data_IF_047890030303
#
_entry.id   IF_047890030303
#
_cell.length_a   1.000
_cell.length_b   1.000
_cell.length_c   1.000
_cell.angle_alpha   90.00
_cell.angle_beta   90.00
_cell.angle_gamma   90.00
#
_symmetry.space_group_name_H-M   'P 1'
#
loop_
_entity.id
_entity.type
_entity.pdbx_description
1 polymer ?
#
# COMPACT_ATOMS: atom_id res chain seq x y z
N UNK A 1 -62.49 -9.21 43.13
CA UNK A 1 -61.45 -9.55 42.05
C UNK A 1 -60.51 -8.34 41.90
N UNK A 2 -59.24 -8.21 42.19
CA UNK A 2 -58.17 -8.75 42.20
C UNK A 2 -57.69 -7.69 40.68
N UNK A 3 -56.47 -7.23 40.69
CA UNK A 3 -55.03 -6.91 40.06
C UNK A 3 -55.11 -6.35 39.18
N UNK A 4 -54.72 -5.11 38.07
CA UNK A 4 -53.14 -4.50 38.55
C UNK A 4 -52.23 -5.50 37.29
N UNK A 5 -51.92 -4.18 36.55
CA UNK A 5 -50.68 -4.89 35.49
C UNK A 5 -50.51 -5.56 34.94
N UNK A 6 -50.29 -5.32 33.83
CA UNK A 6 -49.52 -6.01 32.67
C UNK A 6 -48.97 -4.26 31.47
N UNK A 7 -48.04 -3.98 31.84
CA UNK A 7 -47.15 -3.15 31.01
C UNK A 7 -46.37 -3.67 29.90
N UNK A 8 -47.02 -4.60 29.14
CA UNK A 8 -45.96 -4.77 28.02
C UNK A 8 -44.89 -3.73 27.24
N UNK A 9 -43.69 -3.43 28.02
CA UNK A 9 -42.58 -3.02 28.02
C UNK A 9 -42.47 -3.25 26.20
N UNK A 10 -42.90 -2.23 25.25
CA UNK A 10 -42.13 -2.38 23.59
C UNK A 10 -40.75 -2.10 23.71
N UNK A 11 -39.67 -2.93 23.62
CA UNK A 11 -38.19 -2.50 22.93
C UNK A 11 -38.41 -1.71 21.53
N UNK A 12 -37.72 -0.16 21.88
CA UNK A 12 -37.65 0.43 20.97
C UNK A 12 -36.56 0.20 20.31
N UNK A 13 -36.36 -0.99 19.53
CA UNK A 13 -35.89 -1.47 18.87
C UNK A 13 -35.63 -0.87 16.89
N UNK A 14 -35.64 0.39 17.34
CA UNK A 14 -35.16 1.07 15.98
C UNK A 14 -34.21 0.22 15.65
N UNK A 15 -33.88 0.21 14.03
CA UNK A 15 -32.92 -0.25 13.11
C UNK A 15 -31.64 0.40 13.15
N UNK A 16 -30.66 0.54 14.17
CA UNK A 16 -29.83 0.84 14.51
C UNK A 16 -28.41 -0.06 13.30
N UNK A 17 -29.21 -0.17 12.30
CA UNK A 17 -27.82 -0.36 10.73
C UNK A 17 -27.38 0.92 10.70
N UNK A 18 -26.97 1.81 11.48
CA UNK A 18 -26.15 2.59 11.12
C UNK A 18 -24.92 1.60 10.71
N UNK A 19 -24.66 1.69 8.67
CA UNK A 19 -23.36 1.20 8.19
C UNK A 19 -22.43 1.72 8.84
N UNK A 20 -21.78 0.45 9.83
CA UNK A 20 -20.50 0.59 10.23
C UNK A 20 -19.63 0.86 9.19
N UNK A 21 -19.23 2.29 8.50
CA UNK A 21 -18.20 2.29 7.63
C UNK A 21 -17.10 2.33 8.57
N UNK A 22 -16.69 1.29 7.86
CA UNK A 22 -15.13 0.89 8.17
C UNK A 22 -14.28 2.05 7.87
N UNK A 23 -13.45 2.42 8.26
CA UNK A 23 -12.67 3.75 8.08
C UNK A 23 -11.59 2.78 7.12
N UNK A 24 -11.82 2.99 5.77
CA UNK A 24 -10.56 2.21 4.65
C UNK A 24 -9.48 1.50 5.20
N UNK A 25 -10.38 0.22 5.01
CA UNK A 25 -8.99 -0.66 4.97
C UNK A 25 -8.45 -1.12 3.84
N UNK A 26 -7.11 -1.23 3.80
CA UNK A 26 -6.00 -1.86 2.75
C UNK A 26 -6.53 -2.64 1.89
N UNK A 27 -6.76 -2.34 1.37
CA UNK A 27 -6.52 -3.81 0.12
C UNK A 27 -5.90 -4.67 -0.17
N UNK A 28 -6.16 -5.75 0.34
CA UNK A 28 -4.87 -6.80 0.16
C UNK A 28 -5.19 -7.50 -1.55
N UNK A 29 -4.29 -7.49 -2.90
CA UNK A 29 -4.59 -8.11 -3.44
C UNK A 29 -3.11 -8.85 -4.22
N UNK A 30 -3.11 -10.35 -4.62
CA UNK A 30 -2.18 -11.37 -5.15
C UNK A 30 -1.92 -10.72 -6.06
N UNK A 31 -0.50 -11.06 -6.29
CA UNK A 31 -0.42 -10.90 -8.23
C UNK A 31 0.72 -12.24 -7.98
N UNK A 32 0.95 -12.54 -9.47
CA UNK A 32 1.37 -13.97 -9.64
C UNK A 32 3.22 -13.30 -9.76
N UNK A 33 3.49 -12.20 -9.72
CA UNK A 33 4.76 -11.73 -10.10
C UNK A 33 5.33 -10.52 -9.58
N UNK A 34 6.34 -10.37 -8.91
CA UNK A 34 7.04 -8.67 -8.96
C UNK A 34 6.41 -7.60 -9.79
N UNK A 35 6.46 -8.00 -11.50
CA UNK A 35 6.22 -6.69 -12.18
C UNK A 35 4.93 -6.62 -12.74
N UNK A 36 4.05 -7.20 -12.08
CA UNK A 36 2.69 -7.41 -11.74
C UNK A 36 2.07 -6.99 -11.01
N UNK A 37 3.18 -6.71 -9.29
CA UNK A 37 2.63 -6.04 -8.53
C UNK A 37 2.70 -4.89 -8.35
N UNK A 38 4.42 -4.60 -8.68
CA UNK A 38 4.12 -3.38 -9.27
C UNK A 38 3.37 -2.53 -10.30
N UNK A 39 3.38 -3.25 -11.32
CA UNK A 39 2.66 -2.05 -11.69
C UNK A 39 1.45 -1.77 -11.64
N UNK A 40 0.94 -2.92 -10.89
CA UNK A 40 -0.67 -2.93 -10.18
C UNK A 40 -0.40 -1.58 -8.94
N UNK A 41 0.65 -1.34 -8.43
CA UNK A 41 0.60 -0.28 -7.25
C UNK A 41 1.00 1.09 -7.67
N UNK A 42 1.53 1.17 -8.86
CA UNK A 42 1.90 2.17 -9.84
C UNK A 42 0.14 2.94 -10.19
N UNK A 43 -0.10 1.93 -10.87
CA UNK A 43 -1.68 1.53 -11.42
C UNK A 43 -2.14 2.62 -10.22
N UNK A 44 -2.54 1.84 -9.11
CA UNK A 44 -3.49 2.30 -7.79
C UNK A 44 -2.77 3.67 -7.46
N UNK A 45 -1.40 4.07 -7.42
CA UNK A 45 -1.05 5.73 -7.43
C UNK A 45 -1.68 6.56 -8.31
N UNK A 46 -1.81 6.10 -9.66
CA UNK A 46 -2.17 7.17 -10.68
C UNK A 46 -3.99 7.22 -11.07
N UNK A 47 -4.23 5.99 -10.59
CA UNK A 47 -6.20 6.11 -10.31
C UNK A 47 -6.34 6.49 -9.13
N UNK A 48 -5.65 7.05 -8.21
CA UNK A 48 -5.87 7.76 -6.85
C UNK A 48 -6.52 9.00 -6.65
N UNK A 49 -6.60 9.21 -8.58
CA UNK A 49 -6.93 10.93 -8.65
C UNK A 49 -8.17 11.33 -9.20
N UNK A 50 -8.73 11.96 -8.10
CA UNK A 50 -10.38 12.77 -8.59
C UNK A 50 -10.10 13.91 -9.80
N UNK A 51 -9.27 13.74 -10.29
CA UNK A 51 -8.91 14.75 -11.32
C UNK A 51 -8.53 14.57 -12.82
N UNK A 52 -8.75 13.29 -13.39
CA UNK A 52 -8.09 12.80 -14.90
C UNK A 52 -6.81 12.84 -15.71
N UNK A 53 -6.25 13.59 -15.04
CA UNK A 53 -4.38 13.55 -14.96
C UNK A 53 -3.48 12.70 -14.68
N UNK A 54 -2.68 12.07 -15.38
CA UNK A 54 -1.75 11.08 -14.45
C UNK A 54 -1.05 12.10 -13.55
N UNK A 55 -0.61 11.23 -12.89
CA UNK A 55 -0.11 12.23 -11.15
C UNK A 55 0.30 10.67 -10.70
N UNK A 56 1.86 10.40 -10.13
CA UNK A 56 2.80 11.57 -10.46
C UNK A 56 3.04 11.88 -11.10
N UNK A 57 3.88 12.92 -11.63
CA UNK A 57 4.19 13.28 -12.48
C UNK A 57 5.91 13.02 -12.02
N UNK A 58 6.48 11.96 -12.59
CA UNK A 58 7.83 11.11 -12.42
C UNK A 58 9.02 12.49 -12.50
N UNK A 59 9.05 13.08 -12.61
CA UNK A 59 10.11 14.53 -12.41
C UNK A 59 9.26 14.70 -10.56
N UNK A 60 8.88 14.83 -10.22
CA UNK A 60 8.13 15.39 -8.65
C UNK A 60 8.81 14.20 -7.54
N UNK A 61 8.29 13.13 -7.86
CA UNK A 61 9.01 11.93 -7.52
C UNK A 61 10.36 11.97 -6.94
N UNK A 62 10.40 11.50 -5.81
CA UNK A 62 11.91 11.21 -4.96
C UNK A 62 12.02 9.99 -4.56
N UNK A 63 13.39 9.24 -4.21
CA UNK A 63 13.74 8.32 -3.36
C UNK A 63 13.05 8.44 -1.93
N UNK A 64 12.51 7.38 -1.74
CA UNK A 64 11.70 6.40 -0.28
C UNK A 64 13.05 6.01 0.17
N UNK A 65 13.22 6.26 1.44
CA UNK A 65 14.44 5.77 2.18
C UNK A 65 13.86 4.96 3.05
N UNK A 66 13.68 3.56 3.41
CA UNK A 66 13.32 2.97 4.53
C UNK A 66 13.88 3.66 6.03
N UNK A 67 12.72 3.72 6.98
CA UNK A 67 12.51 4.70 8.00
C UNK A 67 13.43 4.07 9.34
N UNK A 68 12.73 2.65 8.96
CA UNK A 68 13.28 1.63 10.45
C UNK A 68 13.30 0.42 10.31
N UNK A 69 13.60 -0.51 10.74
CA UNK A 69 14.16 -1.51 11.26
C UNK A 69 15.73 -2.03 10.47
N UNK A 70 16.20 -3.47 9.34
CA UNK A 70 17.16 -3.73 9.38
C UNK A 70 18.00 -2.67 7.90
N UNK A 71 16.82 -2.55 7.54
CA UNK A 71 16.86 -1.65 6.13
C UNK A 71 16.89 -0.44 6.32
N UNK A 72 16.86 0.43 7.08
CA UNK A 72 17.23 1.68 7.23
C UNK A 72 17.94 2.22 6.68
N UNK A 73 17.88 3.58 5.84
CA UNK A 73 18.44 4.41 4.83
C UNK A 73 18.57 3.63 3.61
N UNK A 74 18.49 2.13 3.21
CA UNK A 74 17.94 2.03 1.72
C UNK A 74 16.65 2.44 1.15
N UNK A 75 16.98 2.56 -0.12
CA UNK A 75 15.80 3.03 -0.74
C UNK A 75 14.81 1.51 -1.31
N UNK A 76 13.23 1.71 -0.68
CA UNK A 76 12.58 1.04 -0.79
C UNK A 76 11.32 1.36 -1.39
N UNK A 77 11.47 2.67 -2.28
CA UNK A 77 10.22 3.61 -3.03
C UNK A 77 10.56 4.71 -3.26
N UNK A 78 9.22 5.11 -3.91
CA UNK A 78 9.22 6.49 -4.22
C UNK A 78 7.98 7.27 -3.71
N UNK A 79 8.22 8.58 -3.24
CA UNK A 79 7.36 9.62 -2.82
C UNK A 79 7.45 11.17 -3.53
N UNK A 80 6.92 12.04 -2.06
CA UNK A 80 6.61 13.33 -2.79
C UNK A 80 7.49 13.88 -1.17
N UNK A 81 8.06 14.92 -1.89
CA UNK A 81 8.54 16.16 -1.00
C UNK A 81 7.48 16.98 -0.21
N UNK A 82 7.23 17.03 0.42
CA UNK A 82 6.19 18.31 1.17
C UNK A 82 7.19 18.98 1.16
N UNK A 83 6.61 20.38 1.60
CA UNK A 83 6.67 21.75 1.87
C UNK A 83 7.89 21.78 3.15
N UNK A 84 7.41 21.16 4.06
CA UNK A 84 8.10 20.60 5.49
C UNK A 84 9.59 19.81 5.39
N UNK A 85 9.50 19.43 4.21
CA UNK A 85 11.04 19.16 3.64
C UNK A 85 11.08 17.23 4.19
N UNK A 86 9.80 16.58 4.65
CA UNK A 86 9.20 15.18 4.65
C UNK A 86 9.01 14.79 3.21
N UNK A 87 9.45 13.53 2.87
CA UNK A 87 9.35 12.73 2.26
C UNK A 87 8.08 11.90 2.58
N UNK A 88 6.86 11.73 1.96
CA UNK A 88 5.93 11.18 1.77
C UNK A 88 5.46 10.09 1.01
N UNK A 89 5.87 8.36 0.92
CA UNK A 89 5.75 7.63 0.29
C UNK A 89 4.47 7.36 -0.60
N UNK A 90 4.93 7.33 -1.83
CA UNK A 90 3.38 6.60 -2.74
C UNK A 90 3.58 5.57 -3.01
N UNK A 91 4.90 4.73 -3.61
CA UNK A 91 4.62 3.76 -3.48
C UNK A 91 5.89 2.76 -3.18
N UNK A 92 6.04 1.70 -2.40
CA UNK A 92 6.99 1.11 -2.03
C UNK A 92 7.27 -0.62 -1.89
N UNK A 93 8.10 -1.24 -2.06
CA UNK A 93 8.30 -2.32 -1.95
C UNK A 93 8.75 -2.36 0.01
N UNK A 94 7.71 -3.86 0.43
CA UNK A 94 8.06 -4.04 1.95
C UNK A 94 7.68 -5.47 1.79
N UNK A 95 8.11 -5.66 3.00
CA UNK A 95 8.28 -7.39 3.54
C UNK A 95 7.49 -7.23 4.72
N UNK A 96 6.98 -8.38 5.10
CA UNK A 96 5.98 -8.62 6.26
C UNK A 96 5.58 -10.70 6.72
N UNK A 97 6.20 -10.82 7.68
CA UNK A 97 5.49 -11.80 8.56
C UNK A 97 4.56 -12.00 8.51
N UNK A 98 2.84 -11.13 8.56
CA UNK A 98 2.11 -11.21 8.40
C UNK A 98 0.99 -12.10 8.10
N UNK A 99 1.82 -12.63 6.97
CA UNK A 99 0.95 -13.32 5.64
C UNK A 99 1.02 -13.08 4.46
N UNK A 100 1.26 -11.84 4.40
CA UNK A 100 1.76 -11.20 3.23
C UNK A 100 2.72 -11.38 2.32
N UNK A 101 4.06 -11.58 2.78
CA UNK A 101 4.94 -11.53 2.19
C UNK A 101 5.59 -10.79 1.47
N UNK A 102 6.10 -10.77 0.52
CA UNK A 102 6.92 -9.26 -0.41
C UNK A 102 5.80 -8.82 -1.07
N UNK A 103 5.66 -7.33 -0.82
CA UNK A 103 4.50 -6.56 -1.56
C UNK A 103 4.71 -5.32 -2.06
N UNK A 104 4.04 -4.57 -2.79
CA UNK A 104 4.15 -2.91 -2.35
C UNK A 104 3.33 -2.65 -1.98
N UNK A 105 3.54 -1.48 -1.24
CA UNK A 105 2.36 -0.87 -0.46
C UNK A 105 2.33 0.95 -1.34
N UNK A 106 1.03 0.67 -1.87
CA UNK A 106 0.75 1.86 -2.78
C UNK A 106 -0.44 2.88 -1.45
N UNK A 107 -0.27 3.77 -2.29
CA UNK A 107 -1.82 4.71 -1.40
C UNK A 107 -1.80 6.11 -2.39
N UNK A 108 -2.92 6.60 -2.39
CA UNK A 108 -3.32 7.94 -3.17
C UNK A 108 -2.71 9.03 -2.45
N UNK A 109 -1.77 9.84 -3.36
CA UNK A 109 -1.49 11.13 -3.05
C UNK A 109 -2.32 11.89 -2.06
N UNK A 110 -3.30 11.96 -2.60
CA UNK A 110 -4.17 13.26 -1.88
C UNK A 110 -5.42 12.23 -1.07
N UNK A 111 -5.25 11.24 -0.67
CA UNK A 111 -6.49 10.28 0.04
C UNK A 111 -5.38 9.01 0.54
N UNK A 112 -3.96 9.43 1.30
CA UNK A 112 -3.67 8.02 2.09
C UNK A 112 -4.19 7.15 2.87
N UNK A 113 -5.47 7.28 3.04
CA UNK A 113 -6.55 6.50 4.20
C UNK A 113 -6.60 4.91 2.84
N UNK A 114 -6.45 5.56 1.52
CA UNK A 114 -7.09 4.77 0.45
C UNK A 114 -5.34 3.77 0.08
N UNK A 115 -5.39 2.24 0.07
CA UNK A 115 -4.32 1.84 0.45
C UNK A 115 -4.48 0.58 -0.44
N UNK A 116 -3.49 -0.20 -1.34
CA UNK A 116 -3.11 -1.25 -1.64
C UNK A 116 -2.11 -1.81 -1.19
N UNK A 117 -1.64 -3.23 -0.75
CA UNK A 117 -0.65 -4.09 -0.37
C UNK A 117 -0.94 -4.91 -1.79
N UNK A 118 -0.14 -4.73 -2.86
CA UNK A 118 -0.08 -5.57 -4.22
C UNK A 118 1.18 -6.43 -3.83
N UNK A 119 0.44 -7.80 -3.41
CA UNK A 119 1.24 -8.67 -2.23
C UNK A 119 2.12 -9.97 -3.99
N UNK A 120 3.33 -10.19 -4.10
CA UNK A 120 3.78 -11.06 -4.73
C UNK A 120 3.39 -12.38 -4.67
N UNK A 121 2.70 -13.08 -4.41
CA UNK A 121 2.55 -14.58 -4.35
C UNK A 121 2.90 -15.25 -3.83
N UNK A 122 4.05 -15.47 -5.08
CA UNK A 122 5.00 -17.16 -4.65
C UNK A 122 5.67 -16.55 -3.20
N UNK A 123 5.57 -15.64 -2.52
CA UNK A 123 6.62 -15.04 -1.38
C UNK A 123 6.04 -15.32 -0.26
N UNK A 124 4.86 -15.53 -0.25
CA UNK A 124 3.63 -15.47 0.60
C UNK A 124 4.46 -17.09 1.53
N UNK A 125 4.36 -18.30 0.84
CA UNK A 125 4.68 -19.20 1.56
C UNK A 125 6.60 -19.29 1.76
N UNK A 126 7.43 -18.34 1.29
CA UNK A 126 8.90 -18.68 1.92
C UNK A 126 9.14 -18.36 3.27
N UNK A 127 9.79 -19.27 3.68
CA UNK A 127 10.59 -18.79 5.14
C UNK A 127 11.13 -17.73 4.98
N UNK A 128 10.87 -17.03 6.38
CA UNK A 128 11.55 -15.73 6.41
C UNK A 128 12.96 -15.36 6.05
N UNK A 129 13.69 -16.35 6.17
CA UNK A 129 15.26 -16.49 5.40
C UNK A 129 15.20 -15.82 4.39
N UNK A 130 14.10 -16.62 3.59
CA UNK A 130 14.08 -16.44 1.87
C UNK A 130 13.90 -15.75 1.23
N UNK A 131 12.78 -15.57 2.16
CA UNK A 131 11.96 -13.73 2.03
C UNK A 131 13.08 -12.66 2.01
N UNK A 132 13.74 -12.60 3.39
CA UNK A 132 14.64 -11.69 3.57
C UNK A 132 15.98 -11.66 2.29
N UNK A 133 16.06 -12.73 1.96
CA UNK A 133 16.96 -12.71 1.22
C UNK A 133 16.73 -12.04 -0.34
N UNK A 134 15.74 -12.61 -0.15
CA UNK A 134 14.69 -12.05 -1.81
C UNK A 134 14.76 -10.55 -2.35
N UNK A 135 14.15 -10.11 -1.20
CA UNK A 135 14.20 -8.80 -0.16
C UNK A 135 15.07 -8.05 -0.36
N UNK A 136 16.20 -8.51 -0.30
CA UNK A 136 17.71 -7.92 -0.23
C UNK A 136 17.67 -7.47 -1.56
N UNK A 137 17.54 -8.32 -2.63
CA UNK A 137 18.02 -8.54 -3.90
C UNK A 137 17.22 -7.81 -4.74
N UNK A 138 16.09 -7.34 -4.17
CA UNK A 138 15.26 -6.41 -4.85
C UNK A 138 15.61 -4.80 -4.60
N UNK A 139 15.81 -5.02 -2.93
CA UNK A 139 16.28 -3.25 -2.48
C UNK A 139 17.63 -3.13 -3.29
N UNK A 140 18.58 -4.09 -3.82
CA UNK A 140 19.69 -3.81 -4.01
C UNK A 140 19.74 -3.53 -5.92
N UNK A 141 18.59 -3.70 -5.93
CA UNK A 141 18.04 -2.92 -7.61
C UNK A 141 17.75 -1.87 -7.62
N UNK A 142 17.50 -1.53 -6.66
CA UNK A 142 17.10 -0.20 -6.42
C UNK A 142 18.23 1.05 -6.46
N UNK A 143 19.19 0.06 -6.15
CA UNK A 143 20.51 1.01 -5.34
C UNK A 143 21.31 1.92 -7.04
N UNK A 144 21.48 3.18 -6.53
CA UNK A 144 22.12 3.96 -7.85
C UNK A 144 21.02 4.29 -8.85
N UNK A 145 20.13 4.26 -8.69
CA UNK A 145 18.51 4.29 -9.44
C UNK A 145 18.26 5.60 -9.08
N UNK A 146 18.01 6.85 -10.12
CA UNK A 146 17.02 7.85 -10.23
C UNK A 146 15.51 7.25 -9.83
N UNK A 147 14.79 8.49 -9.33
CA UNK A 147 13.54 8.22 -9.20
C UNK A 147 12.52 8.30 -10.09
N UNK A 148 12.81 8.85 -11.34
CA UNK A 148 12.02 8.36 -12.94
C UNK A 148 12.73 7.10 -13.12
N UNK A 149 14.12 6.79 -12.84
CA UNK A 149 13.73 4.88 -13.82
C UNK A 149 13.31 3.98 -12.73
N UNK A 150 13.28 3.92 -11.33
CA UNK A 150 12.37 3.18 -10.38
C UNK A 150 10.74 3.74 -10.77
N UNK A 151 10.26 4.36 -11.34
CA UNK A 151 8.91 4.76 -11.76
C UNK A 151 8.68 4.11 -13.36
N UNK A 152 9.36 4.23 -14.17
CA UNK A 152 8.98 3.86 -15.53
C UNK A 152 9.46 2.06 -15.15
N UNK A 153 10.64 1.62 -14.71
CA UNK A 153 10.86 0.13 -14.15
C UNK A 153 9.06 -0.46 -13.60
N UNK A 154 8.59 0.14 -12.52
CA UNK A 154 7.72 -0.25 -11.52
C UNK A 154 6.44 -0.22 -12.27
N UNK A 155 5.61 0.73 -13.06
CA UNK A 155 4.87 1.14 -14.08
C UNK A 155 4.65 0.71 -14.86
N UNK A 156 5.88 -0.21 -15.89
CA UNK A 156 5.82 -0.67 -16.84
C UNK A 156 6.27 -2.22 -16.84
N UNK A 157 6.21 -2.39 -15.37
CA UNK A 157 6.92 -4.33 -14.82
C UNK A 157 8.61 -4.41 -15.77
N UNK A 158 8.99 -3.41 -16.35
CA UNK A 158 9.81 -3.86 -17.50
C UNK A 158 11.46 -3.03 -16.91
N UNK A 159 12.50 -3.36 -16.52
CA UNK A 159 13.82 -2.52 -16.27
C UNK A 159 14.28 -1.62 -17.61
N UNK A 160 13.51 -0.21 -17.29
CA UNK A 160 14.38 0.59 -18.44
C UNK A 160 15.88 -0.14 -19.46
N UNK A 161 16.58 0.01 -20.84
CA UNK A 161 17.47 -0.03 -21.03
C UNK A 161 18.61 0.56 -20.42
#
# INVERSE_FOLDING_TARGET
MSQSDEIENVPAGGPADLDEVTPFAEQIIEYPSYDKASVAACTWVDNGQVTGKPQPNPKDLVLYPSKLGPNKGRIVGLGVKKPSGVIEDLVRIDTDDSGKGIHFNAKYRKNTSNKLAAVIKPTVDLTPARRNQLYSEYLKALENRSAEFIWTWWSTGQAPA
#
